data_IF_546777214919
#
_entry.id   IF_546777214919
#
_cell.length_a   1.000
_cell.length_b   1.000
_cell.length_c   1.000
_cell.angle_alpha   90.00
_cell.angle_beta   90.00
_cell.angle_gamma   90.00
#
_symmetry.space_group_name_H-M   'P 1'
#
loop_
_entity.id
_entity.type
_entity.pdbx_description
1 polymer ?
#
# COMPACT_ATOMS: atom_id res chain seq x y z
N UNK A 1 37.66 -42.95 -46.63
CA UNK A 1 37.21 -42.94 -45.24
C UNK A 1 37.20 -41.09 -44.81
N UNK A 2 36.04 -41.11 -44.85
CA UNK A 2 35.61 -39.17 -44.52
C UNK A 2 34.71 -39.62 -43.03
N UNK A 3 35.80 -38.62 -42.47
CA UNK A 3 35.51 -38.27 -40.92
C UNK A 3 34.81 -36.64 -41.02
N UNK A 4 32.88 -37.13 -40.89
CA UNK A 4 31.98 -35.77 -40.58
C UNK A 4 32.21 -35.12 -39.35
N UNK A 5 32.66 -34.22 -38.94
CA UNK A 5 33.11 -33.46 -37.16
C UNK A 5 31.64 -32.90 -37.65
N UNK A 6 30.74 -33.07 -36.52
CA UNK A 6 29.17 -32.56 -36.31
C UNK A 6 29.64 -31.53 -34.85
N UNK A 7 29.59 -30.20 -35.36
CA UNK A 7 29.86 -29.55 -34.54
C UNK A 7 28.66 -28.82 -34.20
N UNK A 8 28.46 -29.68 -33.19
CA UNK A 8 27.16 -28.83 -31.97
C UNK A 8 27.51 -28.00 -31.45
N UNK A 9 26.69 -26.94 -32.06
CA UNK A 9 26.60 -25.47 -31.81
C UNK A 9 25.43 -25.56 -30.14
N UNK A 10 26.57 -25.19 -28.81
CA UNK A 10 25.23 -25.02 -27.79
C UNK A 10 24.63 -24.15 -27.98
N UNK A 11 23.73 -23.59 -28.32
CA UNK A 11 22.84 -22.30 -28.13
C UNK A 11 22.65 -21.70 -26.54
N UNK A 12 23.17 -22.01 -25.86
CA UNK A 12 23.08 -21.16 -24.53
C UNK A 12 22.01 -20.00 -24.18
N UNK A 13 21.17 -19.81 -24.49
CA UNK A 13 19.86 -19.09 -24.01
C UNK A 13 19.93 -18.23 -22.77
N UNK A 14 20.18 -17.25 -22.51
CA UNK A 14 20.35 -16.52 -21.53
C UNK A 14 19.30 -16.55 -20.77
N UNK A 15 19.01 -17.70 -19.65
CA UNK A 15 17.96 -16.85 -18.70
C UNK A 15 18.06 -15.50 -18.00
N UNK A 16 16.85 -14.59 -18.91
CA UNK A 16 16.92 -13.43 -17.84
C UNK A 16 15.98 -13.65 -16.46
N UNK A 17 16.55 -14.28 -15.66
CA UNK A 17 15.82 -14.55 -14.90
C UNK A 17 15.78 -13.21 -13.83
N UNK A 18 14.52 -12.75 -13.96
CA UNK A 18 13.95 -11.47 -13.09
C UNK A 18 14.18 -12.09 -11.51
N UNK A 19 15.26 -11.40 -11.23
CA UNK A 19 15.76 -11.39 -10.01
C UNK A 19 14.97 -10.48 -9.05
N UNK A 20 14.01 -10.99 -8.09
CA UNK A 20 13.28 -9.87 -7.18
C UNK A 20 13.80 -9.43 -6.35
N UNK A 21 14.05 -8.29 -6.16
CA UNK A 21 14.56 -7.04 -5.22
C UNK A 21 13.93 -6.98 -3.74
N UNK A 22 14.45 -7.17 -2.73
CA UNK A 22 13.79 -6.42 -2.15
C UNK A 22 13.98 -5.57 -1.73
N UNK A 23 13.28 -4.67 -0.71
CA UNK A 23 13.65 -2.85 -0.56
C UNK A 23 13.23 -2.75 0.71
N UNK A 24 14.07 -2.63 1.77
CA UNK A 24 14.07 -1.41 2.80
C UNK A 24 13.45 0.07 2.93
N UNK A 25 14.03 0.60 1.76
CA UNK A 25 13.32 2.42 1.57
C UNK A 25 13.07 2.22 0.47
N UNK A 26 11.69 2.68 0.16
CA UNK A 26 10.82 2.71 -0.57
C UNK A 26 9.64 4.11 -0.19
N UNK A 27 9.68 4.77 -1.22
CA UNK A 27 8.63 5.86 -1.51
C UNK A 27 7.92 5.63 -2.63
N UNK A 28 6.14 5.24 -2.55
CA UNK A 28 5.16 5.21 -3.67
C UNK A 28 4.46 6.26 -3.08
N UNK A 29 4.03 7.25 -4.46
CA UNK A 29 2.85 8.03 -4.21
C UNK A 29 1.85 7.46 -5.88
N UNK A 30 0.59 7.80 -5.03
CA UNK A 30 -0.67 7.30 -5.82
C UNK A 30 -1.30 8.47 -5.79
N UNK A 31 -2.15 8.46 -7.34
CA UNK A 31 -3.28 9.47 -7.08
C UNK A 31 -4.93 8.40 -7.13
N UNK A 32 -5.06 8.80 -6.62
CA UNK A 32 -6.79 8.52 -6.11
C UNK A 32 -7.91 8.90 -6.42
N UNK A 33 -8.93 8.10 -6.73
CA UNK A 33 -10.19 8.65 -7.20
C UNK A 33 -11.19 8.31 -6.26
N UNK A 34 -12.23 8.60 -5.72
CA UNK A 34 -12.66 8.18 -4.85
C UNK A 34 -14.33 8.46 -5.92
N UNK A 35 -15.61 7.44 -5.61
CA UNK A 35 -16.44 7.29 -6.65
C UNK A 35 -17.59 6.87 -5.81
N UNK A 36 -19.32 7.18 -5.78
CA UNK A 36 -20.09 6.58 -5.42
C UNK A 36 -20.96 6.29 -6.78
N UNK A 37 -21.37 5.27 -6.57
CA UNK A 37 -22.29 4.55 -7.82
C UNK A 37 -23.52 5.13 -7.69
N UNK A 38 -24.39 6.23 -6.28
CA UNK A 38 -25.36 7.02 -6.59
C UNK A 38 -25.49 8.31 -7.42
N UNK A 39 -24.34 8.56 -7.29
CA UNK A 39 -23.80 10.25 -7.68
C UNK A 39 -22.61 9.80 -8.75
N UNK A 40 -22.15 9.11 -9.72
CA UNK A 40 -20.76 9.05 -10.56
C UNK A 40 -20.57 10.23 -10.63
N UNK A 41 -21.09 11.42 -10.86
CA UNK A 41 -20.77 12.99 -11.28
C UNK A 41 -20.07 13.06 -9.71
N UNK A 42 -19.91 13.01 -8.83
CA UNK A 42 -19.20 13.42 -7.67
C UNK A 42 -17.88 12.52 -7.61
N UNK A 43 -16.69 13.01 -7.85
CA UNK A 43 -15.72 12.28 -8.03
C UNK A 43 -14.75 13.18 -6.90
N UNK A 44 -13.78 12.73 -6.25
CA UNK A 44 -13.28 13.45 -5.01
C UNK A 44 -11.88 12.47 -5.19
N UNK A 45 -11.02 13.64 -5.60
CA UNK A 45 -9.54 13.04 -5.82
C UNK A 45 -8.59 13.45 -4.85
N UNK A 46 -7.64 12.63 -4.15
CA UNK A 46 -6.31 12.71 -3.32
C UNK A 46 -5.36 12.09 -3.91
N UNK A 47 -4.36 12.31 -3.18
CA UNK A 47 -3.11 11.58 -3.41
C UNK A 47 -2.40 10.73 -1.81
N UNK A 48 -2.24 9.71 -2.42
CA UNK A 48 -1.84 8.43 -1.12
C UNK A 48 -0.39 8.22 -1.56
N UNK A 49 0.65 8.59 -0.40
CA UNK A 49 1.63 8.44 -0.70
C UNK A 49 1.90 6.90 0.82
N UNK A 50 3.26 6.60 0.33
CA UNK A 50 3.95 5.43 1.17
C UNK A 50 5.29 5.63 1.31
N UNK A 51 5.68 5.62 2.55
CA UNK A 51 7.41 5.90 2.96
C UNK A 51 7.71 5.17 3.45
N UNK A 52 9.02 4.16 3.21
CA UNK A 52 9.24 3.06 3.64
C UNK A 52 11.10 2.67 4.35
N UNK A 53 11.13 2.75 5.83
CA UNK A 53 12.46 2.36 5.69
C UNK A 53 12.44 1.43 7.11
N UNK A 54 13.29 0.14 6.64
CA UNK A 54 13.29 -0.46 7.20
C UNK A 54 11.97 -0.80 7.96
N UNK A 55 11.37 -1.03 9.56
CA UNK A 55 10.76 -1.47 10.64
C UNK A 55 9.12 -0.16 10.31
N UNK A 56 10.06 1.00 9.90
CA UNK A 56 9.01 2.21 10.02
C UNK A 56 8.55 2.48 8.34
N UNK A 57 7.05 2.69 8.87
CA UNK A 57 6.08 2.84 7.39
C UNK A 57 5.73 4.45 7.84
N UNK A 58 5.63 4.95 6.98
CA UNK A 58 4.54 6.13 6.97
C UNK A 58 3.72 6.23 5.50
N UNK A 59 2.39 6.48 5.89
CA UNK A 59 1.02 6.66 5.00
C UNK A 59 0.80 8.12 5.10
N UNK A 60 0.29 8.87 3.85
CA UNK A 60 -0.09 9.89 3.70
C UNK A 60 -1.22 10.11 3.23
N UNK A 61 -2.25 10.42 3.14
CA UNK A 61 -3.84 11.08 2.32
C UNK A 61 -4.16 12.06 2.46
N UNK A 62 -3.89 12.88 1.29
CA UNK A 62 -4.09 14.43 1.23
C UNK A 62 -5.01 14.49 -0.01
N UNK A 63 -6.08 15.14 0.63
CA UNK A 63 -7.13 15.74 -0.25
C UNK A 63 -7.57 17.09 0.14
N UNK A 64 -8.31 17.90 -0.41
CA UNK A 64 -8.97 19.40 -0.55
C UNK A 64 -9.89 19.16 0.87
N UNK A 65 -10.23 18.32 1.13
CA UNK A 65 -11.47 18.13 2.44
C UNK A 65 -10.66 17.69 3.72
N UNK A 66 -9.41 16.94 3.50
CA UNK A 66 -9.30 16.35 5.13
C UNK A 66 -7.42 16.06 4.41
N UNK A 67 -6.56 15.98 5.53
CA UNK A 67 -5.67 15.37 5.56
C UNK A 67 -5.28 14.31 6.72
N UNK A 68 -4.73 13.12 6.41
CA UNK A 68 -4.36 11.54 7.24
C UNK A 68 -3.08 10.87 7.28
N UNK A 69 -2.10 11.04 8.28
CA UNK A 69 -0.69 10.56 7.99
C UNK A 69 -1.26 9.60 9.19
N UNK A 70 -0.66 7.90 9.24
CA UNK A 70 -0.30 6.85 9.92
C UNK A 70 0.97 6.95 9.86
N UNK A 71 1.93 6.64 10.97
CA UNK A 71 3.35 6.47 11.22
C UNK A 71 3.08 4.72 12.28
N UNK A 72 3.77 4.09 11.64
CA UNK A 72 3.50 2.95 12.02
C UNK A 72 5.51 2.29 12.42
N UNK A 73 5.36 1.72 13.05
CA UNK A 73 6.73 0.76 13.70
C UNK A 73 6.38 -0.61 13.48
N UNK A 74 6.62 -1.45 12.75
CA UNK A 74 6.16 -3.08 12.51
C UNK A 74 7.37 -3.61 13.26
N UNK A 75 8.30 -3.23 14.45
CA UNK A 75 8.63 -4.01 15.25
C UNK A 75 8.51 -4.56 16.47
N UNK A 76 7.95 -2.91 16.95
CA UNK A 76 7.20 -2.25 18.60
C UNK A 76 5.56 -2.78 18.48
N UNK A 77 4.71 -3.43 16.80
CA UNK A 77 3.30 -3.05 16.49
C UNK A 77 2.64 -1.83 17.17
N UNK A 78 3.52 -1.03 17.21
CA UNK A 78 2.38 0.90 17.86
C UNK A 78 2.96 1.74 16.37
N UNK A 79 1.95 2.62 16.43
CA UNK A 79 1.52 3.75 15.34
C UNK A 79 0.93 4.63 16.44
N UNK A 80 0.99 5.58 15.22
CA UNK A 80 0.69 7.31 15.82
C UNK A 80 -0.37 7.78 14.08
N UNK A 81 -1.47 8.06 14.46
CA UNK A 81 -2.76 8.80 13.42
C UNK A 81 -3.35 10.13 13.73
N UNK A 82 -2.00 10.81 12.41
CA UNK A 82 -2.63 12.33 12.87
C UNK A 82 -3.60 12.77 11.79
N UNK A 83 -4.54 13.40 12.34
CA UNK A 83 -5.82 13.71 11.08
C UNK A 83 -5.67 15.29 11.04
N UNK A 84 -6.38 16.14 10.06
CA UNK A 84 -6.55 16.92 10.04
C UNK A 84 -7.81 16.93 9.22
N UNK A 85 -8.96 17.90 10.11
CA UNK A 85 -10.47 17.79 9.43
C UNK A 85 -11.45 18.81 10.25
N UNK A 86 -11.35 19.81 9.51
CA UNK A 86 -12.38 21.46 9.94
C UNK A 86 -11.57 21.97 10.67
N UNK A 87 -10.10 21.87 10.10
CA UNK A 87 -8.96 22.85 11.01
C UNK A 87 -8.71 22.33 12.05
N UNK A 88 -9.08 21.30 12.91
CA UNK A 88 -8.92 20.46 14.02
C UNK A 88 -7.91 19.39 13.46
N UNK A 89 -6.18 19.64 14.67
CA UNK A 89 -5.88 18.85 14.37
C UNK A 89 -5.52 17.61 15.55
N UNK A 90 -5.40 16.33 15.25
CA UNK A 90 -5.67 15.45 16.50
C UNK A 90 -4.63 14.39 16.00
N UNK A 91 -3.92 14.24 17.04
CA UNK A 91 -2.76 13.02 17.03
C UNK A 91 -3.26 11.68 18.10
N UNK A 92 -3.79 10.72 17.49
CA UNK A 92 -3.81 9.20 17.91
C UNK A 92 -3.21 8.42 18.24
N UNK A 93 -2.55 7.89 19.95
CA UNK A 93 -1.70 7.41 19.67
C UNK A 93 -2.10 5.74 19.86
N UNK A 94 -1.68 4.30 19.51
CA UNK A 94 -2.35 3.40 19.37
C UNK A 94 -1.44 2.30 19.59
N UNK A 95 -1.47 1.14 20.34
CA UNK A 95 -0.35 0.41 20.80
C UNK A 95 -0.80 -0.74 19.50
N UNK A 96 0.18 -2.09 20.05
CA UNK A 96 -0.25 -2.99 18.92
C UNK A 96 -1.57 -3.84 19.21
N UNK A 97 -2.29 -3.61 20.20
CA UNK A 97 -3.68 -3.93 20.54
C UNK A 97 -4.47 -3.22 19.65
N UNK A 98 -4.59 -1.82 19.90
CA UNK A 98 -5.25 -0.71 19.10
C UNK A 98 -5.43 -0.96 17.43
N UNK A 99 -3.80 -1.35 17.23
CA UNK A 99 -3.12 -1.50 15.86
C UNK A 99 -4.23 -2.41 15.11
N UNK A 100 -4.12 -3.79 15.78
CA UNK A 100 -4.83 -5.09 15.37
C UNK A 100 -6.37 -5.01 15.05
N UNK A 101 -6.48 -4.44 16.35
CA UNK A 101 -8.21 -4.18 16.01
C UNK A 101 -8.95 -3.12 14.62
N UNK A 102 -7.91 -2.24 14.57
CA UNK A 102 -8.43 -0.68 13.72
C UNK A 102 -8.23 -1.53 12.84
N UNK A 103 -7.32 -2.69 12.13
CA UNK A 103 -6.71 -3.44 10.67
C UNK A 103 -7.71 -4.93 10.43
N UNK A 104 -8.51 -5.55 11.87
CA UNK A 104 -8.28 -6.20 11.89
C UNK A 104 -9.03 -7.35 10.95
N UNK A 105 -9.98 -6.88 9.93
CA UNK A 105 -10.89 -7.04 8.70
C UNK A 105 -9.75 -7.39 7.27
N UNK A 106 -8.72 -6.33 7.59
CA UNK A 106 -7.38 -6.75 6.02
C UNK A 106 -6.68 -7.78 6.88
N UNK A 107 -5.81 -7.84 7.86
CA UNK A 107 -4.88 -8.47 7.92
C UNK A 107 -4.79 -9.93 7.58
N UNK A 108 -5.94 -10.27 7.35
CA UNK A 108 -5.66 -12.08 6.63
C UNK A 108 -6.39 -11.89 5.91
N UNK A 109 -6.43 -11.00 4.62
CA UNK A 109 -7.09 -10.79 2.90
C UNK A 109 -6.07 -11.64 2.70
N UNK A 110 -6.33 -13.21 1.69
CA UNK A 110 -5.92 -14.07 0.75
C UNK A 110 -6.42 -13.42 -0.45
N UNK A 111 -5.19 -13.39 -1.28
CA UNK A 111 -4.83 -13.19 -2.49
C UNK A 111 -5.01 -13.83 -3.61
N UNK A 112 -6.31 -14.18 -4.55
CA UNK A 112 -6.31 -15.30 -5.68
C UNK A 112 -6.05 -14.44 -6.72
N UNK A 113 -4.99 -15.20 -7.69
CA UNK A 113 -4.09 -14.69 -8.73
C UNK A 113 -5.35 -14.79 -9.69
N UNK A 114 -5.35 -13.53 -10.70
CA UNK A 114 -5.78 -13.59 -12.15
C UNK A 114 -5.20 -14.11 -13.26
N UNK A 115 -5.99 -14.07 -14.39
CA UNK A 115 -4.61 -14.13 -15.55
C UNK A 115 -4.29 -12.96 -15.98
N UNK A 116 -5.11 -11.48 -15.85
CA UNK A 116 -4.84 -10.96 -16.29
C UNK A 116 -3.31 -10.05 -15.70
N UNK A 117 -2.79 -9.21 -17.05
CA UNK A 117 -1.28 -8.79 -16.47
C UNK A 117 -1.15 -7.73 -17.27
N UNK A 118 -0.24 -6.56 -16.51
CA UNK A 118 -0.15 -5.32 -17.76
C UNK A 118 1.37 -4.96 -17.31
N UNK A 119 1.46 -3.74 -17.94
CA UNK A 119 2.80 -3.00 -17.21
C UNK A 119 2.32 -1.50 -16.74
N UNK A 120 3.18 -1.31 -15.41
CA UNK A 120 3.00 -0.53 -14.92
C UNK A 120 4.50 -0.40 -14.28
N UNK A 121 4.48 1.31 -15.19
CA UNK A 121 5.90 2.16 -14.91
C UNK A 121 7.37 1.52 -15.45
N UNK A 122 6.74 0.04 -15.91
CA UNK A 122 7.84 -0.47 -16.51
C UNK A 122 8.46 -1.69 -15.84
N UNK A 123 7.38 -1.79 -15.09
CA UNK A 123 7.16 -3.49 -14.45
C UNK A 123 6.07 -4.37 -14.42
N UNK A 124 6.32 -5.30 -15.11
CA UNK A 124 5.66 -6.52 -15.28
C UNK A 124 4.24 -6.88 -14.11
N UNK A 125 3.16 -6.33 -14.20
CA UNK A 125 2.59 -7.02 -13.28
C UNK A 125 1.46 -7.89 -13.70
N UNK A 126 0.97 -8.75 -12.40
CA UNK A 126 -0.28 -9.78 -12.70
C UNK A 126 -1.27 -9.19 -11.63
N UNK A 127 -2.46 -9.83 -12.15
CA UNK A 127 -3.63 -9.56 -11.33
C UNK A 127 -3.94 -10.21 -10.14
N UNK A 128 -4.69 -9.68 -9.08
CA UNK A 128 -5.22 -10.44 -8.41
C UNK A 128 -6.66 -9.67 -7.25
N UNK A 129 -7.22 -10.92 -6.99
CA UNK A 129 -8.28 -10.06 -6.18
C UNK A 129 -8.55 -10.84 -4.62
N UNK A 130 -8.92 -10.19 -4.00
CA UNK A 130 -9.12 -10.42 -2.17
C UNK A 130 -11.01 -9.62 -2.11
N UNK A 131 -11.09 -10.75 -0.85
CA UNK A 131 -12.68 -9.86 -0.28
C UNK A 131 -12.61 -10.55 1.16
N UNK A 132 -13.35 -9.16 1.64
CA UNK A 132 -13.47 -9.36 3.04
C UNK A 132 -14.73 -9.67 3.09
N UNK A 133 -15.28 -10.74 4.52
CA UNK A 133 -16.73 -11.07 4.70
C UNK A 133 -18.01 -10.08 5.10
N UNK A 134 -17.76 -8.46 5.52
CA UNK A 134 -18.33 -7.40 5.13
C UNK A 134 -18.58 -6.95 3.66
N UNK A 135 -18.09 -7.44 2.56
CA UNK A 135 -18.35 -6.84 1.58
C UNK A 135 -17.67 -6.24 0.84
N UNK A 136 -15.78 -6.00 1.24
CA UNK A 136 -14.87 -5.13 0.69
C UNK A 136 -14.30 -5.96 -0.73
N UNK A 137 -14.58 -5.74 -1.40
CA UNK A 137 -13.33 -6.01 -2.94
C UNK A 137 -12.24 -5.53 -2.95
N UNK A 138 -10.94 -6.08 -3.46
CA UNK A 138 -10.00 -5.52 -3.55
C UNK A 138 -9.87 -6.34 -5.28
N UNK A 139 -9.56 -5.57 -5.85
CA UNK A 139 -8.51 -5.77 -7.44
C UNK A 139 -7.53 -5.01 -7.39
N UNK A 140 -6.20 -5.52 -7.38
CA UNK A 140 -5.00 -5.55 -7.51
C UNK A 140 -4.02 -5.72 -8.40
N UNK A 141 -3.48 -4.82 -9.59
CA UNK A 141 -2.39 -5.28 -9.68
C UNK A 141 -0.92 -5.08 -9.73
N UNK A 142 -0.03 -6.21 -9.08
CA UNK A 142 1.48 -6.11 -8.65
C UNK A 142 2.17 -6.47 -9.35
N UNK A 143 3.18 -6.01 -8.91
CA UNK A 143 4.83 -6.44 -9.45
C UNK A 143 5.66 -7.36 -8.40
N UNK A 144 6.08 -8.36 -9.14
CA UNK A 144 6.87 -9.66 -7.95
C UNK A 144 8.20 -8.90 -8.19
N UNK A 145 8.95 -8.47 -8.71
CA UNK A 145 10.31 -7.77 -9.39
C UNK A 145 10.78 -6.78 -7.94
N UNK A 146 9.84 -6.35 -6.93
CA UNK A 146 9.82 -5.47 -5.98
C UNK A 146 9.12 -6.30 -5.29
N UNK A 147 10.35 -6.62 -3.78
CA UNK A 147 9.41 -7.18 -2.57
C UNK A 147 9.75 -6.29 -1.65
N UNK A 148 8.54 -5.47 -0.51
CA UNK A 148 9.04 -5.01 0.53
C UNK A 148 9.53 -5.89 1.41
N UNK A 149 10.31 -5.16 2.46
CA UNK A 149 10.49 -6.25 3.65
C UNK A 149 9.87 -6.19 4.66
N UNK A 150 9.52 -4.32 4.97
CA UNK A 150 8.13 -4.38 6.05
C UNK A 150 7.15 -4.66 4.71
N UNK A 151 6.39 -6.06 5.09
CA UNK A 151 5.16 -6.29 4.23
C UNK A 151 4.04 -5.52 5.36
N UNK A 152 3.92 -5.56 5.81
CA UNK A 152 3.19 -4.56 7.48
C UNK A 152 2.81 -3.17 7.07
N UNK A 153 3.56 -2.54 5.76
CA UNK A 153 3.42 -1.34 6.03
C UNK A 153 2.04 -0.90 5.30
N UNK A 154 0.79 -1.74 4.51
CA UNK A 154 -0.06 -1.44 4.31
C UNK A 154 -0.80 -2.62 5.22
N UNK A 155 -2.14 -2.87 5.62
CA UNK A 155 -2.57 -4.16 6.24
C UNK A 155 -3.44 -4.48 5.21
N UNK A 156 -3.53 -3.67 4.15
CA UNK A 156 -4.50 -4.64 3.33
C UNK A 156 -3.78 -5.72 2.26
N UNK A 157 -2.15 -5.31 1.69
CA UNK A 157 -1.35 -5.99 1.11
C UNK A 157 0.04 -6.74 2.05
N UNK A 158 -0.44 -6.92 3.20
CA UNK A 158 0.41 -7.97 3.87
C UNK A 158 0.64 -9.07 3.12
N UNK A 159 -0.15 -10.08 3.24
CA UNK A 159 -0.32 -11.12 2.16
C UNK A 159 0.32 -10.89 0.76
N UNK A 160 0.57 -10.29 -0.05
CA UNK A 160 0.08 -9.72 -1.29
C UNK A 160 2.17 -10.24 -1.46
N UNK A 161 1.95 -11.38 -2.46
CA UNK A 161 3.26 -11.25 -3.11
C UNK A 161 3.92 -10.37 -4.06
N UNK A 162 4.01 -9.55 -3.39
CA UNK A 162 4.66 -8.49 -4.51
C UNK A 162 4.48 -6.94 -3.90
N UNK A 163 4.38 -6.09 -4.79
CA UNK A 163 3.98 -4.60 -4.55
C UNK A 163 3.46 -3.91 -5.28
N UNK A 164 2.34 -3.66 -4.68
CA UNK A 164 0.64 -3.08 -5.29
C UNK A 164 1.32 -1.81 -6.32
N UNK A 165 0.98 -1.74 -7.38
CA UNK A 165 1.00 -1.04 -8.45
C UNK A 165 -0.41 0.08 -8.86
N UNK A 166 -1.38 -0.63 -9.19
CA UNK A 166 -2.48 0.15 -8.99
C UNK A 166 -3.46 -0.97 -8.44
N UNK A 167 -4.15 -0.39 -7.57
CA UNK A 167 -5.44 -1.38 -7.54
C UNK A 167 -6.65 -0.68 -6.92
N UNK A 168 -7.75 -1.24 -6.66
CA UNK A 168 -9.23 -0.57 -6.46
C UNK A 168 -9.71 -1.16 -5.42
N UNK A 169 -10.67 -0.48 -4.67
CA UNK A 169 -11.58 -0.88 -3.27
C UNK A 169 -13.00 -0.81 -3.74
N UNK A 170 -13.39 -1.84 -3.56
CA UNK A 170 -15.00 -1.57 -3.97
C UNK A 170 -15.95 -2.05 -2.32
N UNK A 171 -16.69 -0.83 -1.89
CA UNK A 171 -17.77 -1.65 -0.64
C UNK A 171 -18.84 -1.26 -0.70
N UNK A 172 -19.68 -2.04 -1.43
CA UNK A 172 -21.21 -1.30 -1.59
C UNK A 172 -21.50 -0.53 -2.98
N UNK A 173 -21.67 1.08 -2.64
CA UNK A 173 -21.81 2.04 -3.58
C UNK A 173 -20.36 2.63 -3.49
N UNK A 174 -19.12 2.57 -2.57
CA UNK A 174 -17.95 3.20 -2.21
C UNK A 174 -17.13 2.74 -3.64
N UNK A 175 -16.52 3.59 -4.60
CA UNK A 175 -15.66 2.73 -5.56
C UNK A 175 -13.76 3.44 -5.30
N UNK A 176 -13.27 3.09 -4.82
CA UNK A 176 -12.19 4.04 -4.85
C UNK A 176 -10.79 3.46 -5.72
N UNK A 177 -10.28 4.21 -6.66
CA UNK A 177 -9.18 3.65 -7.74
C UNK A 177 -8.01 4.65 -7.31
N UNK A 178 -6.81 3.47 -7.53
CA UNK A 178 -5.63 3.61 -6.55
C UNK A 178 -4.71 3.62 -8.08
N UNK A 179 -4.04 4.75 -8.61
CA UNK A 179 -3.32 4.76 -9.83
C UNK A 179 -1.71 5.28 -9.51
N UNK A 180 -0.51 3.99 -9.28
CA UNK A 180 0.95 4.90 -9.27
C UNK A 180 0.98 6.24 -9.56
N UNK A 181 2.07 6.63 -9.14
CA UNK A 181 2.05 8.69 -9.94
C UNK A 181 3.75 8.24 -9.89
N UNK A 182 4.44 7.79 -8.71
CA UNK A 182 5.68 7.27 -8.78
C UNK A 182 6.37 6.81 -7.55
N UNK A 183 7.29 5.92 -8.34
CA UNK A 183 8.30 4.98 -7.35
C UNK A 183 9.38 5.42 -6.83
N UNK A 184 9.85 5.57 -6.30
CA UNK A 184 11.20 6.14 -5.70
C UNK A 184 12.27 4.83 -4.64
N UNK A 185 13.18 4.57 -5.09
CA UNK A 185 14.32 3.46 -4.25
C UNK A 185 15.38 4.08 -3.69
N UNK A 186 15.12 5.33 -3.76
CA UNK A 186 16.14 5.85 -2.86
C UNK A 186 16.21 6.38 -1.48
N UNK A 187 17.05 6.27 -0.53
CA UNK A 187 17.11 5.93 1.11
C UNK A 187 15.76 7.34 1.31
N UNK A 188 15.26 6.64 2.36
CA UNK A 188 13.93 8.06 2.71
C UNK A 188 14.79 8.32 4.02
N UNK A 189 14.69 10.16 4.21
CA UNK A 189 14.81 10.57 5.52
C UNK A 189 14.54 10.13 6.46
N UNK A 190 14.80 9.53 7.93
CA UNK A 190 15.06 9.26 8.84
C UNK A 190 13.50 10.42 9.48
N UNK A 191 13.53 11.65 9.06
CA UNK A 191 12.66 12.88 9.44
C UNK A 191 11.45 12.76 9.19
N UNK A 192 11.19 11.82 8.05
CA UNK A 192 9.97 11.62 7.07
C UNK A 192 8.84 10.88 8.92
N UNK A 193 9.35 10.29 9.57
CA UNK A 193 8.99 9.48 10.61
C UNK A 193 8.86 9.91 11.64
N UNK A 194 9.64 11.28 12.31
CA UNK A 194 8.93 12.02 13.00
C UNK A 194 7.80 12.61 13.30
N UNK A 195 7.44 12.22 15.11
CA UNK A 195 5.98 12.72 15.19
C UNK A 195 6.00 13.90 16.07
N UNK A 196 4.81 14.99 15.23
CA UNK A 196 4.47 16.00 15.78
C UNK A 196 4.62 16.06 17.46
N UNK A 197 5.19 17.31 18.28
CA UNK A 197 5.26 17.18 19.92
C UNK A 197 4.37 18.15 19.66
N UNK A 198 3.92 19.53 18.78
CA UNK A 198 2.81 20.53 19.48
C UNK A 198 2.06 20.30 18.18
N UNK A 199 1.17 21.34 18.21
CA UNK A 199 -0.05 22.18 17.46
C UNK A 199 -1.07 20.73 16.86
N UNK A 200 -1.31 19.35 17.50
CA UNK A 200 -2.22 18.57 18.14
C UNK A 200 -2.47 18.52 19.13
N UNK A 201 -4.43 17.91 19.18
CA UNK A 201 -4.82 17.84 20.42
C UNK A 201 -4.57 15.99 20.48
N UNK A 202 -3.71 15.44 21.44
CA UNK A 202 -3.75 14.15 21.79
C UNK A 202 -5.20 13.14 22.36
N UNK A 203 -5.21 12.03 21.62
CA UNK A 203 -6.08 11.44 22.26
C UNK A 203 -6.04 10.07 22.40
N UNK A 204 -6.91 9.46 23.02
CA UNK A 204 -6.44 7.98 23.17
C UNK A 204 -7.31 6.86 21.64
N UNK A 205 -7.16 6.07 21.02
CA UNK A 205 -7.76 5.59 20.40
C UNK A 205 -9.36 5.00 20.37
N UNK A 206 -9.24 4.61 21.87
CA UNK A 206 -10.95 4.57 22.76
C UNK A 206 -11.61 5.76 22.24
N UNK A 207 -10.82 7.12 22.90
CA UNK A 207 -11.82 8.40 22.56
C UNK A 207 -12.21 8.69 21.23
N UNK A 208 -11.17 8.31 20.28
CA UNK A 208 -11.05 8.64 18.83
C UNK A 208 -12.48 7.70 18.24
N UNK A 209 -12.72 6.87 18.83
CA UNK A 209 -13.89 5.78 18.12
C UNK A 209 -15.46 6.33 18.63
N UNK A 210 -15.50 6.89 19.95
CA UNK A 210 -16.41 7.84 20.01
C UNK A 210 -17.03 8.83 19.64
N UNK A 211 -15.84 9.98 18.56
CA UNK A 211 -16.14 11.18 17.47
C UNK A 211 -16.72 10.14 16.31
N UNK A 212 -16.71 8.81 15.92
CA UNK A 212 -16.95 8.24 15.08
C UNK A 212 -18.30 8.38 15.07
N UNK A 213 -19.06 8.05 16.38
CA UNK A 213 -20.72 7.79 16.16
C UNK A 213 -21.28 9.29 17.15
N UNK A 214 -20.50 10.64 16.61
CA UNK A 214 -21.31 11.87 16.30
C UNK A 214 -21.61 12.01 15.52
#
# INVERSE_FOLDING_TARGET
MNNKWLLVVLLILPFAGNSQKRVGDLSLVYNSVITNAQDSNRKISSTTGYYLKGNLSRSEVTSNMFSSVTIFDSKTGSGVLLKEVNGQKLLIRMNDENWNQKNKRLLNLNFTKTNETKTIAGYACVGATASTPDGLVITVFYTRDLIPENKSYDPAFKNLDGLPLEYEMKKGMLHIKYSLASINLNPVPASKFDIPTSGYREMTYEESLKLKTL
#
